data_IF_073820846495
#
_entry.id   IF_073820846495
#
_cell.length_a   1.000
_cell.length_b   1.000
_cell.length_c   1.000
_cell.angle_alpha   90.00
_cell.angle_beta   90.00
_cell.angle_gamma   90.00
#
_symmetry.space_group_name_H-M   'P 1'
#
loop_
_entity.id
_entity.type
_entity.pdbx_description
1 polymer ?
#
# COMPACT_ATOMS: atom_id res chain seq x y z
N UNK A 1 2.04 -2.50 11.86
CA UNK A 1 2.31 -4.19 11.06
C UNK A 1 3.31 -4.31 10.39
N UNK A 2 3.87 -3.03 9.66
CA UNK A 2 5.00 -3.53 8.95
C UNK A 2 5.68 -4.23 8.88
N UNK A 3 6.61 -4.31 9.61
CA UNK A 3 7.35 -5.51 10.21
C UNK A 3 7.45 -6.57 10.39
N UNK A 4 5.96 -6.93 10.88
CA UNK A 4 5.58 -8.08 10.85
C UNK A 4 5.35 -8.50 9.21
N UNK A 5 4.18 -7.68 8.72
CA UNK A 5 4.45 -8.14 6.85
C UNK A 5 5.97 -8.81 6.34
N UNK A 6 7.14 -7.67 6.34
CA UNK A 6 8.16 -7.61 6.38
C UNK A 6 8.61 -9.49 6.70
N UNK A 7 8.40 -9.44 7.87
CA UNK A 7 9.21 -10.83 8.03
C UNK A 7 8.11 -11.94 7.73
N UNK A 8 7.09 -12.05 7.64
CA UNK A 8 6.08 -13.36 6.64
C UNK A 8 6.60 -13.06 5.01
N UNK A 9 6.67 -11.83 4.53
CA UNK A 9 6.72 -11.98 3.17
C UNK A 9 8.07 -12.48 3.06
N UNK A 10 9.26 -12.15 3.71
CA UNK A 10 10.46 -12.48 3.52
C UNK A 10 10.47 -14.55 3.91
N UNK A 11 9.95 -14.37 5.14
CA UNK A 11 9.70 -16.13 5.43
C UNK A 11 8.97 -16.93 4.13
N UNK A 12 8.27 -16.29 3.16
CA UNK A 12 7.17 -16.55 2.55
C UNK A 12 8.34 -17.16 0.68
N UNK A 13 9.71 -16.45 0.91
CA UNK A 13 10.38 -16.30 -0.42
C UNK A 13 10.17 -14.97 -1.42
N UNK A 14 9.32 -14.49 -0.87
CA UNK A 14 8.93 -12.99 -1.61
C UNK A 14 10.51 -11.96 -1.11
N UNK A 15 10.45 -11.36 -2.41
CA UNK A 15 11.70 -10.13 -2.43
C UNK A 15 10.60 -9.08 -1.97
N UNK A 16 11.81 -8.37 -1.01
CA UNK A 16 11.76 -7.18 0.09
C UNK A 16 12.44 -6.04 -1.22
N UNK A 17 11.74 -5.42 -2.26
CA UNK A 17 12.05 -4.45 -3.12
C UNK A 17 12.34 -3.23 -2.52
N UNK A 18 11.78 -2.45 -1.52
CA UNK A 18 11.39 -1.35 -0.87
C UNK A 18 10.91 -1.08 0.06
N UNK A 19 10.96 -0.27 0.95
CA UNK A 19 11.00 0.36 2.33
C UNK A 19 10.30 1.38 2.61
N UNK A 20 9.34 2.34 2.57
CA UNK A 20 8.60 3.07 2.73
C UNK A 20 8.36 3.83 4.27
N UNK A 21 8.77 4.38 4.90
CA UNK A 21 8.64 5.03 6.06
C UNK A 21 9.25 6.52 6.64
N UNK A 22 8.25 7.72 5.92
CA UNK A 22 8.23 9.14 6.34
C UNK A 22 9.25 9.21 7.55
N UNK A 23 9.12 8.85 8.93
CA UNK A 23 10.24 8.93 10.42
C UNK A 23 10.91 8.04 9.80
N UNK A 24 11.49 7.41 9.08
CA UNK A 24 12.89 6.93 8.62
C UNK A 24 13.28 7.10 7.46
N UNK A 25 12.85 8.52 7.09
CA UNK A 25 13.53 9.34 5.85
C UNK A 25 13.03 9.22 4.90
N UNK A 26 12.20 7.97 4.38
CA UNK A 26 11.80 8.07 3.04
C UNK A 26 10.72 9.00 2.52
N UNK A 27 11.32 9.54 1.12
CA UNK A 27 9.97 10.64 0.45
C UNK A 27 9.00 10.52 0.36
N UNK A 28 8.40 8.99 0.56
CA UNK A 28 6.79 8.88 0.48
C UNK A 28 7.02 7.68 -0.72
N UNK A 29 5.69 7.82 -1.02
CA UNK A 29 5.56 7.04 -2.46
C UNK A 29 5.76 7.61 -3.67
N UNK A 30 7.13 6.96 -4.39
CA UNK A 30 7.73 8.16 -5.73
C UNK A 30 8.16 6.89 -6.42
N UNK A 31 8.48 7.39 -7.44
CA UNK A 31 8.58 6.11 -8.57
C UNK A 31 9.82 5.31 -8.38
N UNK A 32 10.83 6.22 -7.96
CA UNK A 32 12.35 6.03 -7.39
C UNK A 32 12.31 5.06 -6.22
N UNK A 33 11.12 5.11 -5.07
CA UNK A 33 11.14 4.01 -3.85
C UNK A 33 10.51 3.48 -4.34
N UNK A 34 9.45 2.94 -5.66
CA UNK A 34 8.80 1.87 -6.00
C UNK A 34 9.90 0.74 -6.44
N UNK A 35 10.85 1.24 -6.93
CA UNK A 35 11.74 0.36 -7.64
C UNK A 35 10.71 -1.04 -9.02
N UNK A 36 11.24 -1.97 -8.87
CA UNK A 36 10.80 -2.88 -9.91
C UNK A 36 9.70 -4.02 -8.73
N UNK A 37 8.96 -3.11 -7.87
CA UNK A 37 8.03 -3.54 -6.92
C UNK A 37 6.31 -4.46 -7.63
N UNK A 38 6.02 -5.94 -7.60
CA UNK A 38 4.66 -6.09 -8.34
C UNK A 38 3.65 -5.76 -7.51
N UNK A 39 3.76 -5.71 -6.03
CA UNK A 39 2.46 -5.13 -5.05
C UNK A 39 3.13 -4.50 -4.16
N UNK A 40 2.24 -3.38 -3.40
CA UNK A 40 2.28 -2.79 -2.37
C UNK A 40 1.29 -2.94 -1.57
N UNK A 41 2.03 -3.44 -0.13
CA UNK A 41 1.51 -3.43 1.21
C UNK A 41 1.40 -2.32 1.76
N UNK A 42 0.27 -1.67 1.87
CA UNK A 42 0.14 -0.28 2.57
C UNK A 42 -0.49 0.08 4.01
N UNK A 43 0.45 0.19 5.30
CA UNK A 43 0.10 0.22 6.30
C UNK A 43 0.91 1.53 6.65
N UNK A 44 0.44 2.84 6.41
CA UNK A 44 0.60 3.97 6.39
C UNK A 44 -0.41 4.77 7.82
N UNK A 45 -0.19 5.79 8.30
CA UNK A 45 -0.73 6.39 8.93
C UNK A 45 -2.53 7.07 8.29
N UNK A 46 -3.67 7.58 8.54
CA UNK A 46 -4.84 7.88 8.00
C UNK A 46 -4.61 8.61 7.35
N UNK A 47 -3.65 9.96 7.73
CA UNK A 47 -3.30 11.09 6.48
C UNK A 47 -2.43 11.18 5.47
N UNK A 48 -1.94 9.56 5.58
CA UNK A 48 -1.11 9.58 4.26
C UNK A 48 -2.27 8.39 2.88
N UNK A 49 -2.37 7.57 3.21
CA UNK A 49 -3.28 6.72 2.92
C UNK A 49 -3.61 6.85 1.22
N UNK A 50 -4.86 7.93 1.07
CA UNK A 50 -5.48 8.45 0.42
C UNK A 50 -4.46 8.93 -0.99
N UNK A 51 -3.72 9.48 -0.89
CA UNK A 51 -2.10 9.98 -1.64
C UNK A 51 -1.59 9.05 -1.60
N UNK A 52 -1.21 8.12 -1.20
CA UNK A 52 -0.21 6.80 -1.19
C UNK A 52 -1.18 5.98 -2.65
N UNK A 53 -1.88 5.53 -2.57
CA UNK A 53 -3.01 5.05 -3.45
C UNK A 53 -3.15 5.64 -4.38
N UNK A 54 -3.09 6.87 -4.58
CA UNK A 54 -3.06 7.60 -6.07
C UNK A 54 -1.82 7.46 -6.58
N UNK A 55 -0.67 7.58 -5.50
CA UNK A 55 0.64 7.35 -6.30
C UNK A 55 0.89 6.06 -6.80
N UNK A 56 0.28 5.15 -5.84
CA UNK A 56 0.48 3.53 -6.22
C UNK A 56 0.18 3.14 -7.10
N UNK A 57 -1.38 3.66 -7.63
CA UNK A 57 -2.06 3.54 -9.03
C UNK A 57 -1.41 3.93 -10.46
N UNK A 58 -1.08 5.65 -9.45
CA UNK A 58 -0.61 5.83 -10.96
C UNK A 58 1.33 5.57 -11.41
N UNK A 59 1.65 4.83 -10.90
CA UNK A 59 3.04 4.25 -10.51
C UNK A 59 2.34 2.24 -11.27
N UNK A 60 0.98 2.31 -11.48
CA UNK A 60 0.74 1.20 -11.86
C UNK A 60 0.77 0.00 -11.03
N UNK A 61 1.04 0.32 -10.02
CA UNK A 61 1.13 -0.85 -8.84
C UNK A 61 -0.27 -1.35 -7.88
N UNK A 62 -0.64 -2.81 -7.78
CA UNK A 62 -1.38 -2.97 -7.22
C UNK A 62 -1.64 -3.25 -5.83
N UNK A 63 -2.26 -2.94 -4.91
CA UNK A 63 -2.11 -2.44 -3.53
C UNK A 63 -2.74 -2.72 -2.14
N UNK A 64 -2.64 -3.50 -1.34
CA UNK A 64 -3.15 -4.07 -0.04
C UNK A 64 -3.20 -3.05 0.97
N UNK A 65 -4.28 -2.52 1.34
CA UNK A 65 -4.48 -1.09 2.19
C UNK A 65 -5.18 -2.01 3.21
N UNK A 66 -4.73 -2.38 4.60
CA UNK A 66 -4.80 -2.43 6.03
C UNK A 66 -4.74 -0.97 6.34
N UNK A 67 -6.29 -0.62 6.89
CA UNK A 67 -6.15 0.90 8.14
C UNK A 67 -8.08 0.80 8.42
N UNK A 68 -7.65 0.88 9.81
CA UNK A 68 -8.91 0.51 10.52
C UNK A 68 -9.64 1.76 10.53
N UNK A 69 -9.07 3.04 9.88
CA UNK A 69 -10.36 4.05 10.05
C UNK A 69 -10.42 4.89 8.42
N UNK A 70 -10.44 3.66 7.23
CA UNK A 70 -10.33 4.54 6.15
C UNK A 70 -12.11 5.05 5.93
N UNK A 71 -11.91 6.55 6.42
CA UNK A 71 -13.56 6.71 5.90
C UNK A 71 -13.24 7.66 4.04
N UNK A 72 -13.88 6.61 3.64
CA UNK A 72 -13.60 6.53 1.95
C UNK A 72 -14.70 7.53 1.70
N UNK A 73 -13.84 8.93 0.56
CA UNK A 73 -14.46 9.04 -0.28
C UNK A 73 -14.19 7.83 -1.66
N UNK A 74 -15.31 6.90 -1.63
CA UNK A 74 -14.68 5.99 -2.27
C UNK A 74 -14.66 6.43 -3.88
N UNK A 75 -15.27 7.06 -4.31
CA UNK A 75 -15.27 7.38 -5.67
C UNK A 75 -13.71 8.32 -6.08
N UNK A 76 -13.22 8.73 -4.90
CA UNK A 76 -11.76 9.45 -5.65
C UNK A 76 -10.59 8.16 -5.60
N UNK A 77 -10.48 7.23 -4.73
CA UNK A 77 -9.55 6.09 -5.45
C UNK A 77 -9.96 5.30 -5.87
N UNK A 78 -10.96 4.72 -5.95
CA UNK A 78 -11.83 3.64 -7.34
C UNK A 78 -11.33 4.58 -8.67
N UNK A 79 -11.44 5.84 -9.26
CA UNK A 79 -11.21 6.53 -9.91
C UNK A 79 -9.81 6.35 -10.35
N UNK A 80 -9.14 6.45 -9.28
CA UNK A 80 -7.39 6.55 -9.73
C UNK A 80 -7.00 5.15 -9.99
N UNK A 81 -7.35 4.27 -9.15
CA UNK A 81 -7.16 2.51 -9.48
C UNK A 81 -7.89 2.23 -11.14
N UNK A 82 -8.81 2.83 -11.50
CA UNK A 82 -9.81 1.92 -12.70
C UNK A 82 -9.14 3.14 -13.87
N UNK A 83 -8.53 4.25 -13.98
CA UNK A 83 -7.49 4.89 -15.05
C UNK A 83 -6.53 4.40 -14.72
N UNK A 84 -5.95 3.62 -13.77
CA UNK A 84 -4.52 3.19 -13.79
C UNK A 84 -4.43 1.59 -14.29
N UNK A 85 -5.52 0.87 -14.13
CA UNK A 85 -5.83 -0.62 -14.49
C UNK A 85 -5.14 -1.54 -13.22
N UNK A 86 -5.28 -0.52 -12.12
CA UNK A 86 -4.56 -1.36 -10.92
C UNK A 86 -5.67 -1.74 -9.94
N UNK A 87 -4.97 -2.95 -9.26
CA UNK A 87 -5.92 -3.64 -8.50
C UNK A 87 -5.58 -2.61 -6.88
N UNK A 88 -7.03 -3.01 -5.76
CA UNK A 88 -7.10 -2.59 -4.85
C UNK A 88 -7.65 -3.68 -3.77
N UNK A 89 -7.01 -4.00 -2.71
CA UNK A 89 -7.70 -5.08 -1.82
C UNK A 89 -7.77 -3.59 -0.23
N UNK A 90 -8.68 -3.61 0.49
CA UNK A 90 -9.10 -2.68 1.53
C UNK A 90 -9.83 -3.66 2.13
N UNK A 91 -9.16 -3.87 3.23
CA UNK A 91 -10.07 -4.68 4.65
C UNK A 91 -9.28 -3.86 6.14
N UNK A 92 -10.11 -3.37 6.78
CA UNK A 92 -9.60 -2.71 8.66
C UNK A 92 -9.36 -4.07 9.15
N UNK A 93 -9.88 -5.40 9.17
CA UNK A 93 -9.36 -6.56 9.23
C UNK A 93 -8.99 -7.62 8.39
N UNK A 94 -7.99 -8.03 8.13
CA UNK A 94 -7.30 -9.41 7.79
C UNK A 94 -7.47 -10.58 7.83
N UNK A 95 -7.63 -10.71 9.44
CA UNK A 95 -7.98 -12.01 10.11
C UNK A 95 -9.18 -12.68 9.95
N UNK A 96 -8.85 -13.88 9.14
CA UNK A 96 -9.72 -15.26 8.65
C UNK A 96 -10.34 -15.47 9.67
N UNK A 97 -9.64 -15.75 11.35
CA UNK A 97 -10.53 -16.11 12.49
C UNK A 97 -11.14 -15.03 13.53
N UNK A 98 -11.98 -15.49 13.93
CA UNK A 98 -13.01 -14.78 14.78
C UNK A 98 -12.56 -14.91 16.36
#
# INVERSE_FOLDING_TARGET
MGRIVEQEALAKAHDLVARINLAHGSKGVTSEALCDADVAIEFSVHSAIIQNIRELARAGLDAVIDSTRWHAEPGRTTTATENAWTGLIYEPNFSLSW
#
